data_IF_398243230073
#
_entry.id   IF_398243230073
#
_cell.length_a   1.000
_cell.length_b   1.000
_cell.length_c   1.000
_cell.angle_alpha   90.00
_cell.angle_beta   90.00
_cell.angle_gamma   90.00
#
_symmetry.space_group_name_H-M   'P 1'
#
loop_
_entity.id
_entity.type
_entity.pdbx_description
1 polymer ?
#
# COMPACT_ATOMS: atom_id res chain seq x y z
N UNK A 1 -38.43 -12.62 35.23
CA UNK A 1 -38.74 -12.55 33.93
C UNK A 1 -37.11 -12.53 33.42
N UNK A 2 -36.52 -13.29 32.36
CA UNK A 2 -35.76 -12.85 31.37
C UNK A 2 -35.62 -12.99 30.11
N UNK A 3 -36.00 -11.15 29.48
CA UNK A 3 -35.78 -11.51 28.05
C UNK A 3 -34.94 -10.62 27.88
N UNK A 4 -34.17 -10.59 27.38
CA UNK A 4 -32.89 -10.24 26.16
C UNK A 4 -32.75 -10.89 24.88
N UNK A 5 -33.33 -10.40 23.67
CA UNK A 5 -32.54 -10.23 22.98
C UNK A 5 -34.06 -10.90 21.99
N UNK A 6 -33.96 -9.75 20.79
CA UNK A 6 -34.50 -10.31 19.38
C UNK A 6 -34.29 -9.50 17.72
N UNK A 7 -34.32 -8.46 18.62
CA UNK A 7 -33.36 -7.25 17.22
C UNK A 7 -32.46 -6.44 17.22
N UNK A 8 -31.70 -6.92 17.42
CA UNK A 8 -30.23 -6.41 17.14
C UNK A 8 -29.86 -6.98 15.79
N UNK A 9 -30.22 -6.01 14.74
CA UNK A 9 -29.61 -5.89 13.21
C UNK A 9 -28.17 -6.47 13.42
N UNK A 10 -27.71 -7.91 12.86
CA UNK A 10 -26.60 -7.85 12.49
C UNK A 10 -25.38 -6.48 12.16
N UNK A 11 -24.67 -6.52 12.89
CA UNK A 11 -23.56 -5.18 12.21
C UNK A 11 -23.40 -5.47 10.93
N UNK A 12 -23.96 -4.34 10.28
CA UNK A 12 -23.74 -4.04 9.01
C UNK A 12 -22.27 -4.35 8.28
N UNK A 13 -21.97 -5.68 7.97
CA UNK A 13 -20.85 -5.75 7.94
C UNK A 13 -19.79 -4.85 6.53
N UNK A 14 -18.82 -3.90 7.53
CA UNK A 14 -18.47 -3.11 6.58
C UNK A 14 -18.26 -3.43 5.13
N UNK A 15 -19.28 -3.02 4.14
CA UNK A 15 -19.25 -2.86 2.70
C UNK A 15 -17.96 -2.38 2.76
N UNK A 16 -16.90 -2.78 1.61
CA UNK A 16 -15.11 -2.81 2.01
C UNK A 16 -14.89 -1.45 1.26
N UNK A 17 -14.66 -0.55 2.37
CA UNK A 17 -14.36 1.11 2.66
C UNK A 17 -13.39 0.72 1.01
N UNK A 18 -13.86 1.17 -0.20
CA UNK A 18 -12.73 1.79 -1.28
C UNK A 18 -11.62 2.44 -0.59
N UNK A 19 -10.56 2.15 -0.70
CA UNK A 19 -9.80 3.32 0.30
C UNK A 19 -9.80 4.44 -0.27
N UNK A 20 -9.74 5.07 0.31
CA UNK A 20 -9.68 6.97 0.09
C UNK A 20 -8.31 7.15 -0.34
N UNK A 21 -7.07 6.34 -0.50
CA UNK A 21 -5.93 6.90 -1.21
C UNK A 21 -5.89 6.76 -2.29
N UNK A 22 -7.10 5.86 -2.96
CA UNK A 22 -6.94 5.55 -4.76
C UNK A 22 -6.57 6.34 -5.46
N UNK A 23 -6.54 7.58 -5.45
CA UNK A 23 -6.41 9.02 -6.15
C UNK A 23 -4.71 8.88 -6.13
N UNK A 24 -4.13 8.19 -5.31
CA UNK A 24 -2.56 8.22 -6.25
C UNK A 24 -2.25 7.24 -6.64
N UNK A 25 -3.22 6.19 -7.06
CA UNK A 25 -3.55 4.91 -8.14
C UNK A 25 -3.72 5.84 -9.39
N UNK A 26 -4.11 7.33 -9.94
CA UNK A 26 -4.96 7.79 -10.77
C UNK A 26 -3.81 7.94 -11.75
N UNK A 27 -2.94 8.35 -11.83
CA UNK A 27 -1.30 8.62 -12.70
C UNK A 27 -0.50 7.29 -13.47
N UNK A 28 -0.67 6.18 -12.26
CA UNK A 28 -0.41 4.65 -12.54
C UNK A 28 -2.04 4.34 -13.57
N UNK A 29 -2.64 4.79 -13.79
CA UNK A 29 -3.83 4.34 -14.67
C UNK A 29 -3.35 4.16 -15.79
N UNK A 30 -3.06 5.42 -16.29
CA UNK A 30 -2.76 5.66 -17.58
C UNK A 30 -1.71 4.82 -18.09
N UNK A 31 -0.90 4.12 -17.17
CA UNK A 31 0.15 3.51 -17.90
C UNK A 31 -0.03 2.21 -18.27
N UNK A 32 0.28 1.97 -19.39
CA UNK A 32 0.00 0.15 -20.39
C UNK A 32 0.57 -0.91 -19.08
N UNK A 33 1.79 -0.82 -18.99
CA UNK A 33 2.60 -1.84 -17.98
C UNK A 33 1.70 -1.95 -16.28
N UNK A 34 0.53 -0.90 -15.84
CA UNK A 34 0.25 -0.61 -14.71
C UNK A 34 -1.21 -2.04 -14.37
N UNK A 35 -0.85 -2.79 -13.36
CA UNK A 35 -1.62 -3.40 -12.64
C UNK A 35 -2.05 -3.52 -11.38
N UNK A 36 -3.53 -3.33 -11.25
CA UNK A 36 -4.06 -3.19 -9.51
C UNK A 36 -4.78 -4.88 -9.17
N UNK A 37 -4.04 -5.12 -7.96
CA UNK A 37 -4.36 -6.19 -7.35
C UNK A 37 -5.23 -5.65 -5.67
N UNK A 38 -6.21 -6.19 -5.24
CA UNK A 38 -6.85 -6.26 -4.33
C UNK A 38 -6.29 -7.48 -3.06
N UNK A 39 -5.29 -7.24 -1.93
CA UNK A 39 -4.27 -8.17 -1.04
C UNK A 39 -4.72 -7.74 -0.01
N UNK A 40 -5.50 -8.51 0.86
CA UNK A 40 -5.39 -8.22 2.52
C UNK A 40 -6.05 -6.74 2.67
N UNK A 41 -7.34 -6.79 1.91
CA UNK A 41 -7.89 -5.55 1.74
C UNK A 41 -7.33 -4.27 1.96
N UNK A 42 -6.26 -3.87 1.59
CA UNK A 42 -5.06 -2.86 1.07
C UNK A 42 -5.17 -3.12 -0.82
N UNK A 43 -4.95 -2.33 -1.40
CA UNK A 43 -4.51 -1.87 -2.78
C UNK A 43 -3.53 -2.07 -3.43
N UNK A 44 -2.77 -3.17 -4.00
CA UNK A 44 -1.66 -3.52 -4.75
C UNK A 44 -1.33 -2.86 -5.88
N UNK A 45 -0.56 -2.11 -6.35
CA UNK A 45 -0.03 -1.53 -7.83
C UNK A 45 0.93 -2.22 -8.05
N UNK A 46 0.95 -2.46 -9.18
CA UNK A 46 2.46 -3.16 -10.27
C UNK A 46 2.48 -2.67 -10.85
N UNK A 47 3.37 -2.27 -11.77
CA UNK A 47 4.30 -2.18 -12.89
C UNK A 47 5.00 -3.09 -13.44
N UNK A 48 4.94 -3.23 -15.03
CA UNK A 48 5.76 -4.16 -15.37
C UNK A 48 5.60 -5.40 -14.89
N UNK A 49 4.74 -6.06 -14.30
CA UNK A 49 4.38 -7.43 -13.26
C UNK A 49 5.14 -7.44 -11.72
N UNK A 50 6.08 -6.12 -11.29
CA UNK A 50 7.46 -6.11 -10.21
C UNK A 50 5.81 -5.55 -9.38
N UNK A 51 5.70 -5.56 -8.00
CA UNK A 51 4.84 -4.70 -6.73
C UNK A 51 5.66 -3.88 -6.70
N UNK A 52 5.02 -2.45 -7.11
CA UNK A 52 5.98 -1.29 -6.59
C UNK A 52 5.49 -0.43 -5.57
N UNK A 53 3.86 -0.57 -5.12
CA UNK A 53 3.45 0.44 -4.04
C UNK A 53 1.89 -0.27 -3.79
N UNK A 54 1.99 -0.19 -2.36
CA UNK A 54 0.56 -0.78 -1.60
C UNK A 54 -0.43 0.24 -0.77
N UNK A 55 -1.34 0.46 -1.05
CA UNK A 55 -1.96 1.44 -0.52
C UNK A 55 -3.06 0.50 0.63
N UNK A 56 -3.20 1.22 1.74
CA UNK A 56 -3.80 0.89 2.63
C UNK A 56 -4.31 2.02 3.63
N UNK A 57 -5.99 1.59 4.27
CA UNK A 57 -6.76 2.71 4.93
C UNK A 57 -6.69 1.95 6.29
N UNK A 58 -5.52 1.31 6.57
CA UNK A 58 -5.87 0.61 7.83
C UNK A 58 -5.38 1.33 9.22
N UNK A 59 -5.50 0.48 10.20
CA UNK A 59 -4.73 1.18 11.45
C UNK A 59 -3.40 0.77 11.73
N UNK A 60 -2.81 2.22 11.82
CA UNK A 60 -1.44 1.96 11.68
C UNK A 60 -0.68 0.83 12.49
N UNK A 61 0.44 0.47 11.63
CA UNK A 61 1.29 0.72 10.90
C UNK A 61 1.15 0.35 9.43
N UNK A 62 -0.23 0.01 8.96
CA UNK A 62 -0.99 0.13 7.72
C UNK A 62 -1.35 1.00 7.13
N UNK A 63 -1.50 2.24 7.77
CA UNK A 63 -2.42 3.57 7.66
C UNK A 63 -1.46 4.67 6.33
N UNK A 64 -1.79 4.33 4.90
CA UNK A 64 -0.65 5.09 3.81
C UNK A 64 -0.48 4.15 2.98
N UNK A 65 0.79 4.32 2.40
CA UNK A 65 1.86 4.36 0.72
C UNK A 65 2.75 3.12 2.14
N UNK A 66 2.62 2.06 1.49
CA UNK A 66 4.16 0.89 1.66
C UNK A 66 4.50 1.35 0.37
N UNK A 67 5.62 1.40 0.15
CA UNK A 67 6.70 0.86 -0.84
C UNK A 67 7.55 -0.57 -0.87
N UNK A 68 7.09 -1.40 -1.81
CA UNK A 68 7.90 -2.13 -1.85
C UNK A 68 9.04 -2.04 -2.59
N UNK A 69 10.23 -1.98 -2.27
CA UNK A 69 11.52 -2.46 -2.18
C UNK A 69 12.49 -3.06 -1.42
N UNK A 70 14.21 -3.11 -1.59
CA UNK A 70 14.61 -3.99 -0.84
C UNK A 70 15.69 -3.11 -0.08
N UNK A 71 16.32 -3.37 1.37
CA UNK A 71 16.44 -3.19 2.17
C UNK A 71 17.93 -2.47 2.08
N UNK A 72 18.48 -2.89 0.87
CA UNK A 72 19.74 -2.36 0.52
C UNK A 72 19.52 -0.99 -0.09
N UNK A 73 18.87 -0.38 -0.62
CA UNK A 73 17.67 0.92 -0.94
C UNK A 73 17.34 1.98 0.42
N UNK A 74 16.79 1.03 1.19
CA UNK A 74 16.28 2.21 2.05
C UNK A 74 17.37 3.46 2.77
N UNK A 75 18.36 3.56 2.60
CA UNK A 75 18.93 4.70 2.87
C UNK A 75 19.29 5.63 2.01
N UNK A 76 18.81 5.26 0.72
CA UNK A 76 18.46 6.03 -0.50
C UNK A 76 17.24 6.91 -0.33
N UNK A 77 16.24 5.84 0.22
CA UNK A 77 14.66 5.86 -0.29
C UNK A 77 14.83 7.08 1.12
N UNK A 78 15.46 6.81 2.44
CA UNK A 78 14.89 7.50 3.77
C UNK A 78 15.84 9.09 3.45
N UNK A 79 16.40 8.86 2.95
CA UNK A 79 17.48 10.09 2.57
C UNK A 79 16.80 11.43 1.77
N UNK A 80 15.82 10.84 0.66
CA UNK A 80 14.89 11.73 0.09
C UNK A 80 13.81 12.10 0.73
N UNK A 81 13.11 11.03 1.31
CA UNK A 81 11.70 11.03 1.88
C UNK A 81 11.99 10.81 2.95
N UNK A 82 12.56 12.02 4.12
CA UNK A 82 11.99 11.58 5.07
C UNK A 82 11.18 11.48 6.75
N UNK A 83 9.74 11.34 5.48
CA UNK A 83 8.63 10.43 6.36
C UNK A 83 8.46 8.54 5.98
N UNK A 84 9.90 8.59 4.74
CA UNK A 84 9.57 6.94 5.05
C UNK A 84 10.04 6.11 6.38
N UNK A 85 9.66 5.33 6.87
CA UNK A 85 9.99 5.00 7.73
C UNK A 85 10.00 3.14 7.29
N UNK A 86 11.19 2.14 8.10
CA UNK A 86 10.81 0.60 7.70
C UNK A 86 9.33 0.27 8.28
N UNK A 87 8.41 -0.18 7.68
CA UNK A 87 7.72 -0.87 8.07
C UNK A 87 7.93 -2.21 9.28
N UNK A 88 7.56 -2.34 10.24
CA UNK A 88 7.51 -2.91 11.44
C UNK A 88 7.51 -4.35 11.22
N UNK A 89 6.29 -4.49 10.71
CA UNK A 89 5.70 -5.99 10.39
C UNK A 89 6.93 -6.92 9.05
N UNK A 90 6.28 -5.40 7.94
CA UNK A 90 6.91 -5.90 6.69
C UNK A 90 8.85 -5.32 6.70
N UNK A 91 9.45 -5.80 7.46
CA UNK A 91 11.05 -5.14 7.74
C UNK A 91 11.69 -4.70 6.33
N UNK A 92 11.22 -5.64 5.44
CA UNK A 92 11.73 -5.28 3.95
C UNK A 92 11.51 -3.96 3.10
N UNK A 93 10.08 -3.59 3.70
CA UNK A 93 9.62 -2.52 3.21
C UNK A 93 9.66 -1.00 3.53
N UNK A 94 9.42 -0.30 2.93
CA UNK A 94 9.16 1.02 3.33
C UNK A 94 7.97 1.61 3.79
N UNK A 95 7.63 2.63 4.86
CA UNK A 95 5.86 2.44 4.66
C UNK A 95 6.00 4.19 5.04
N UNK A 96 4.81 5.32 4.75
CA UNK A 96 4.78 6.40 4.60
C UNK A 96 3.69 6.60 5.44
N UNK A 97 3.18 6.58 6.12
CA UNK A 97 1.90 7.24 7.13
C UNK A 97 0.98 8.41 6.61
N UNK A 98 0.35 7.91 6.73
CA UNK A 98 -0.70 8.88 5.87
C UNK A 98 -1.43 10.16 6.95
N UNK A 99 -1.10 9.91 8.22
CA UNK A 99 -1.21 11.58 9.07
C UNK A 99 0.64 11.94 9.15
N UNK A 100 1.56 11.69 8.35
CA UNK A 100 2.03 12.79 8.59
C UNK A 100 2.02 14.00 7.14
N UNK A 101 2.31 15.03 7.86
CA UNK A 101 2.22 15.93 7.47
C UNK A 101 2.78 16.14 5.79
N UNK A 102 3.68 15.50 5.38
CA UNK A 102 4.29 15.43 4.35
C UNK A 102 3.91 14.09 3.50
N UNK A 103 2.86 13.51 3.62
CA UNK A 103 1.81 12.69 3.33
C UNK A 103 1.69 12.76 1.68
N UNK A 104 1.23 13.70 1.62
CA UNK A 104 0.30 14.03 -0.09
C UNK A 104 1.77 14.42 -0.88
N UNK A 105 2.64 14.87 -0.80
CA UNK A 105 3.42 15.09 -1.30
C UNK A 105 4.83 14.37 -1.80
N UNK A 106 5.44 13.34 -0.89
CA UNK A 106 5.90 12.07 -0.47
C UNK A 106 5.02 10.77 -1.31
N UNK A 107 4.44 11.02 -0.97
CA UNK A 107 3.02 10.09 -1.86
C UNK A 107 3.22 10.13 -3.26
N UNK A 108 2.71 11.12 -3.72
CA UNK A 108 3.17 11.58 -5.09
C UNK A 108 4.63 11.19 -5.95
N UNK A 109 5.00 11.71 -4.92
CA UNK A 109 6.86 11.89 -5.72
C UNK A 109 6.96 10.49 -5.67
N UNK A 110 6.35 9.34 -4.94
CA UNK A 110 7.09 7.80 -4.68
C UNK A 110 5.99 7.53 -5.87
N UNK A 111 5.02 7.49 -6.09
CA UNK A 111 4.30 7.33 -7.52
C UNK A 111 4.71 7.94 -8.81
N UNK A 112 5.00 8.87 -9.04
CA UNK A 112 6.05 9.13 -9.85
C UNK A 112 7.38 8.03 -10.39
N UNK A 113 8.01 8.36 -8.95
CA UNK A 113 9.12 7.48 -9.06
C UNK A 113 8.64 5.80 -9.46
N UNK A 114 7.84 5.54 -8.96
CA UNK A 114 7.11 3.94 -9.54
C UNK A 114 6.98 4.21 -11.08
N UNK A 115 6.20 5.30 -11.46
CA UNK A 115 5.91 5.46 -13.21
C UNK A 115 7.05 5.54 -14.23
N UNK A 116 8.25 6.20 -12.99
CA UNK A 116 9.36 6.49 -13.95
C UNK A 116 10.35 4.97 -13.92
N UNK A 117 9.88 4.04 -13.63
CA UNK A 117 10.58 2.76 -13.44
C UNK A 117 12.00 2.81 -12.45
N UNK A 118 11.67 3.30 -11.29
CA UNK A 118 13.10 3.45 -10.71
C UNK A 118 13.31 2.49 -10.03
N UNK A 119 14.15 1.86 -10.42
CA UNK A 119 15.34 1.27 -9.92
C UNK A 119 15.10 0.67 -8.50
N UNK A 120 14.71 1.47 -7.65
CA UNK A 120 14.58 1.32 -6.05
C UNK A 120 13.12 0.95 -5.35
N UNK A 121 12.16 1.07 -6.52
CA UNK A 121 11.05 0.60 -6.32
C UNK A 121 10.64 -0.72 -7.49
N UNK A 122 10.38 -1.53 -6.79
CA UNK A 122 9.59 -2.78 -7.50
C UNK A 122 10.25 -3.77 -6.60
N UNK A 123 9.63 -4.88 -6.73
CA UNK A 123 10.01 -6.24 -5.76
C UNK A 123 9.16 -7.43 -6.62
N UNK A 124 9.86 -8.16 -7.65
CA UNK A 124 9.15 -8.91 -8.36
C UNK A 124 8.32 -9.73 -7.32
N UNK A 125 7.41 -10.19 -7.46
CA UNK A 125 6.32 -10.78 -6.43
C UNK A 125 6.87 -12.30 -6.78
N UNK A 126 7.22 -13.07 -5.25
CA UNK A 126 7.64 -14.27 -5.14
C UNK A 126 6.36 -14.85 -5.46
N UNK A 127 6.66 -16.21 -6.88
CA UNK A 127 5.91 -17.27 -7.49
C UNK A 127 5.44 -17.55 -5.98
N UNK A 128 4.27 -17.44 -5.48
CA UNK A 128 3.38 -18.73 -4.70
C UNK A 128 3.78 -20.12 -5.35
N UNK A 129 5.01 -21.23 -4.76
CA UNK A 129 4.77 -22.15 -5.19
C UNK A 129 4.02 -23.08 -4.93
N UNK A 130 2.64 -23.49 -6.24
CA UNK A 130 1.75 -24.30 -5.75
C UNK A 130 2.35 -25.38 -5.47
N UNK A 131 1.38 -25.73 -4.42
CA UNK A 131 1.63 -26.64 -3.19
C UNK A 131 0.61 -28.01 -4.69
N UNK A 132 1.25 -28.43 -5.32
CA UNK A 132 0.50 -29.95 -5.75
C UNK A 132 0.37 -30.80 -4.99
#
# INVERSE_FOLDING_TARGET
>A
MGRGGLFDPPPRGKRGRENGLLWLFEPLEADAGYGRRRMFGCEAAYLDGLLCLVLSDREPPWDGLLVCTDRTRHGALQAEFPALRMHPELGKWLYLPQDDPLFETQAAALVRLALARDARIGVAPQPRRLKR
#
